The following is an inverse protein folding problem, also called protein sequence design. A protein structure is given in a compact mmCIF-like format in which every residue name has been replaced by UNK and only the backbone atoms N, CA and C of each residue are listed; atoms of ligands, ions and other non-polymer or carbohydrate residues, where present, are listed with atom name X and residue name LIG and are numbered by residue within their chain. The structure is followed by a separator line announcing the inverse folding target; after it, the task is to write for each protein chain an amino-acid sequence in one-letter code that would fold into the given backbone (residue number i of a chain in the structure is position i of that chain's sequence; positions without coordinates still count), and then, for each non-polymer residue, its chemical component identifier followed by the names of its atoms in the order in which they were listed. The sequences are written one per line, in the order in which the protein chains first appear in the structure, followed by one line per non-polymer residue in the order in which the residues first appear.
data_IF_114930425831
#
_entry.id   IF_114930425831
#
_cell.length_a   1.000
_cell.length_b   1.000
_cell.length_c   1.000
_cell.angle_alpha   90.00
_cell.angle_beta   90.00
_cell.angle_gamma   90.00
#
_symmetry.space_group_name_H-M   'P 1'
#
loop_
_entity.id
_entity.type
_entity.pdbx_description
1 polymer ?
#
# COMPACT_ATOMS: atom_id res chain seq x y z
N UNK A 1 8.93 -1.28 29.64
CA UNK A 1 8.56 -2.62 28.73
C UNK A 1 9.18 -2.72 27.35
N UNK A 2 9.45 -3.54 26.86
CA UNK A 2 9.80 -3.76 25.26
C UNK A 2 8.92 -4.02 24.84
N UNK A 3 8.07 -3.36 23.56
CA UNK A 3 7.26 -3.91 23.14
C UNK A 3 7.92 -4.37 21.55
N UNK A 4 7.92 -5.53 21.08
CA UNK A 4 8.37 -6.30 19.88
C UNK A 4 6.93 -5.91 18.72
N UNK A 5 7.41 -5.13 17.73
CA UNK A 5 6.35 -4.69 16.30
C UNK A 5 7.08 -5.42 15.58
N UNK A 6 6.34 -5.86 14.36
CA UNK A 6 6.92 -5.83 12.49
C UNK A 6 6.39 -4.22 11.90
N UNK A 7 7.51 -4.20 10.93
CA UNK A 7 7.33 -3.05 10.46
C UNK A 7 7.75 -3.04 9.32
N UNK A 8 7.36 -2.68 8.35
CA UNK A 8 8.23 -2.25 7.00
C UNK A 8 9.78 -1.17 6.81
N UNK A 9 10.68 -1.86 6.70
CA UNK A 9 12.16 -1.32 6.72
C UNK A 9 12.87 -1.36 5.04
N UNK A 10 12.98 0.10 4.79
CA UNK A 10 14.07 0.09 3.23
C UNK A 10 15.23 -0.95 3.38
N UNK A 11 15.60 -1.64 2.48
CA UNK A 11 16.53 -2.53 2.17
C UNK A 11 17.71 -1.75 1.25
N UNK A 12 18.21 -0.67 2.00
CA UNK A 12 19.03 -0.05 1.08
C UNK A 12 20.57 -1.24 1.31
N UNK A 13 20.96 -1.59 0.03
CA UNK A 13 22.20 -2.38 -0.04
C UNK A 13 23.57 -1.97 -0.41
N UNK A 14 23.77 -1.00 0.86
CA UNK A 14 24.77 -0.79 0.94
C UNK A 14 25.53 -1.97 1.58
N UNK A 15 26.88 -2.31 0.76
CA UNK A 15 27.73 -3.33 1.24
C UNK A 15 28.69 -2.63 2.35
N UNK A 16 28.47 -2.72 3.50
CA UNK A 16 29.19 -2.47 4.87
C UNK A 16 29.50 -3.80 5.59
N UNK A 17 31.03 -4.46 5.60
CA UNK A 17 31.55 -5.54 5.90
C UNK A 17 31.13 -5.93 7.24
N UNK A 18 30.72 -6.79 8.10
CA UNK A 18 31.87 -7.85 9.16
C UNK A 18 30.58 -7.77 10.25
N UNK A 19 29.49 -8.52 10.68
CA UNK A 19 28.92 -8.52 11.84
C UNK A 19 27.80 -10.00 11.48
N UNK A 20 28.47 -11.73 12.04
CA UNK A 20 28.15 -12.77 11.90
C UNK A 20 26.64 -12.13 13.17
N UNK A 21 26.00 -11.76 13.25
CA UNK A 21 24.67 -12.05 13.88
C UNK A 21 24.14 -13.47 14.38
N UNK A 22 23.74 -13.85 15.56
CA UNK A 22 23.88 -15.35 15.41
C UNK A 22 21.80 -15.45 15.17
N UNK A 23 21.50 -16.45 13.98
CA UNK A 23 20.02 -16.20 13.84
C UNK A 23 19.71 -17.22 15.28
N UNK A 24 18.84 -16.30 15.80
CA UNK A 24 18.05 -17.24 17.04
C UNK A 24 16.73 -17.35 16.34
N UNK A 25 16.54 -18.70 15.72
CA UNK A 25 15.50 -19.22 14.74
C UNK A 25 14.75 -19.98 16.37
N UNK A 26 13.74 -18.81 16.62
CA UNK A 26 12.85 -19.22 17.55
C UNK A 26 11.39 -20.33 17.31
N UNK A 27 11.65 -21.15 17.45
CA UNK A 27 10.48 -22.06 17.05
C UNK A 27 9.80 -22.15 18.17
N UNK A 28 8.15 -22.46 16.83
CA UNK A 28 7.02 -22.91 17.28
C UNK A 28 6.07 -22.24 17.83
N UNK A 29 5.01 -22.03 17.39
CA UNK A 29 3.32 -22.49 18.01
C UNK A 29 2.52 -22.55 16.37
N UNK A 30 2.36 -23.87 16.02
CA UNK A 30 1.56 -23.84 15.32
C UNK A 30 0.16 -23.82 16.24
N UNK A 31 -1.06 -23.05 16.22
CA UNK A 31 -1.85 -23.51 17.10
C UNK A 31 -3.27 -24.07 15.95
N UNK A 32 -3.23 -25.22 15.81
CA UNK A 32 -4.12 -25.98 15.21
C UNK A 32 -5.92 -25.27 15.74
N UNK A 33 -6.31 -24.26 14.11
CA UNK A 33 -7.87 -24.12 14.37
C UNK A 33 -8.65 -24.96 13.44
N UNK A 34 -9.05 -25.99 13.70
CA UNK A 34 -10.32 -26.82 12.76
C UNK A 34 -11.29 -25.71 12.43
N UNK A 35 -11.50 -24.93 11.34
CA UNK A 35 -12.45 -24.77 10.91
C UNK A 35 -13.75 -25.77 10.45
N UNK A 36 -14.85 -26.04 11.02
CA UNK A 36 -15.62 -26.29 10.75
C UNK A 36 -16.69 -25.69 9.86
N UNK A 37 -16.57 -26.78 8.79
CA UNK A 37 -17.70 -26.56 7.54
C UNK A 37 -19.01 -26.45 7.66
N UNK A 38 -19.30 -25.56 7.82
CA UNK A 38 -20.70 -25.08 7.19
C UNK A 38 -20.88 -24.69 6.10
N UNK A 39 -21.84 -25.83 5.18
CA UNK A 39 -22.30 -25.20 3.82
C UNK A 39 -23.38 -24.99 4.26
N UNK A 40 -23.75 -23.77 2.89
CA UNK A 40 -25.12 -23.67 2.70
C UNK A 40 -25.30 -24.43 1.02
N UNK A 41 -26.45 -24.94 1.35
CA UNK A 41 -26.99 -25.66 -0.03
C UNK A 41 -27.50 -24.94 -1.26
N UNK A 42 -26.97 -25.72 -2.09
CA UNK A 42 -27.13 -25.36 -3.79
C UNK A 42 -28.78 -25.03 -4.21
N UNK A 43 -28.91 -23.90 -4.27
CA UNK A 43 -30.23 -23.38 -5.44
C UNK A 43 -29.97 -23.13 -6.35
N UNK A 44 -30.56 -24.39 -7.37
CA UNK A 44 -30.29 -24.32 -8.71
C UNK A 44 -30.96 -23.62 -9.39
N UNK A 45 -30.19 -22.63 -10.17
CA UNK A 45 -31.09 -21.11 -10.75
C UNK A 45 -31.44 -21.44 -12.15
N UNK A 46 -32.52 -21.64 -12.77
CA UNK A 46 -32.69 -21.79 -13.95
C UNK A 46 -32.15 -21.09 -15.40
N UNK A 47 -31.77 -21.76 -16.09
CA UNK A 47 -30.47 -20.98 -16.92
C UNK A 47 -31.49 -20.00 -18.27
N UNK A 48 -31.27 -18.83 -18.02
CA UNK A 48 -31.83 -17.75 -18.99
C UNK A 48 -31.74 -18.28 -20.75
N UNK A 49 -32.42 -18.16 -20.84
CA UNK A 49 -33.08 -18.38 -22.40
C UNK A 49 -32.25 -17.21 -23.40
N UNK A 50 -30.95 -18.03 -24.23
CA UNK A 50 -30.14 -17.14 -25.23
C UNK A 50 -30.65 -16.29 -26.07
N UNK A 51 -30.62 -14.99 -25.64
CA UNK A 51 -31.24 -13.58 -26.72
C UNK A 51 -30.09 -13.70 -27.73
N UNK A 52 -30.42 -13.81 -28.85
CA UNK A 52 -29.26 -13.27 -29.94
C UNK A 52 -29.26 -11.85 -29.42
N UNK A 53 -27.31 -12.13 -29.37
CA UNK A 53 -26.97 -10.67 -29.29
C UNK A 53 -26.62 -10.13 -30.76
N UNK A 54 -27.62 -9.13 -30.82
CA UNK A 54 -27.41 -8.43 -32.35
C UNK A 54 -26.51 -7.79 -31.85
N UNK A 55 -25.10 -8.02 -32.85
CA UNK A 55 -24.05 -6.90 -32.69
C UNK A 55 -23.71 -5.60 -32.70
N UNK A 56 -24.38 -5.11 -32.04
CA UNK A 56 -23.86 -3.68 -32.15
C UNK A 56 -22.61 -3.20 -33.17
N UNK A 57 -22.99 -2.29 -34.04
CA UNK A 57 -21.74 -2.37 -35.07
C UNK A 57 -21.34 -0.74 -35.24
N UNK A 58 -20.75 -0.42 -33.51
CA UNK A 58 -19.90 0.32 -33.78
C UNK A 58 -19.35 1.16 -32.30
N UNK A 59 -17.98 0.00 -32.21
CA UNK A 59 -17.19 0.75 -31.45
C UNK A 59 -16.23 1.41 -32.41
N UNK A 60 -16.60 2.65 -32.26
CA UNK A 60 -15.87 3.56 -32.38
C UNK A 60 -14.28 3.44 -31.72
N UNK A 61 -13.14 2.94 -32.72
CA UNK A 61 -11.74 2.68 -31.84
C UNK A 61 -11.54 4.29 -31.04
N UNK A 62 -11.65 3.53 -29.25
CA UNK A 62 -11.48 4.10 -28.58
C UNK A 62 -9.91 5.52 -28.78
N UNK A 63 -10.07 5.83 -29.26
CA UNK A 63 -9.58 7.51 -29.76
C UNK A 63 -8.31 7.75 -28.83
N UNK A 64 -7.45 6.59 -28.60
CA UNK A 64 -6.08 6.95 -27.77
C UNK A 64 -6.69 7.32 -26.65
N UNK A 65 -6.69 6.30 -25.50
CA UNK A 65 -6.00 6.39 -24.17
C UNK A 65 -4.42 7.05 -24.14
N UNK A 66 -4.31 8.27 -24.24
CA UNK A 66 -3.02 9.25 -23.92
C UNK A 66 -1.87 8.14 -23.18
N UNK A 67 -1.48 7.43 -23.98
CA UNK A 67 -0.20 6.52 -22.85
C UNK A 67 0.51 7.80 -22.22
N UNK A 68 -0.06 7.57 -20.84
CA UNK A 68 0.79 8.33 -20.05
C UNK A 68 2.15 8.50 -19.66
N UNK A 69 2.78 9.74 -20.55
CA UNK A 69 4.02 9.66 -20.38
C UNK A 69 4.68 10.17 -19.15
N UNK A 70 5.72 9.06 -18.39
CA UNK A 70 6.24 9.94 -17.21
C UNK A 70 6.82 11.02 -16.72
N UNK A 71 6.46 12.11 -15.63
CA UNK A 71 6.62 13.44 -15.50
C UNK A 71 5.85 14.55 -16.34
N UNK A 72 4.63 13.39 -17.10
CA UNK A 72 3.67 14.57 -17.09
C UNK A 72 2.75 14.43 -16.34
N UNK A 73 2.34 14.36 -14.91
CA UNK A 73 1.24 14.35 -14.36
C UNK A 73 0.38 12.90 -14.02
N UNK A 74 1.01 12.05 -14.31
CA UNK A 74 0.50 10.53 -14.29
C UNK A 74 0.25 10.36 -13.32
N UNK A 75 -0.43 9.08 -12.85
CA UNK A 75 -0.24 8.20 -11.39
C UNK A 75 1.17 8.22 -11.51
N UNK A 76 1.45 8.52 -9.88
CA UNK A 76 2.59 7.78 -9.14
C UNK A 76 3.69 8.99 -9.66
N UNK A 77 3.28 9.84 -10.77
CA UNK A 77 4.03 11.16 -10.71
C UNK A 77 4.47 12.19 -9.68
N UNK A 78 5.99 12.26 -9.29
CA UNK A 78 6.63 13.20 -8.54
C UNK A 78 5.45 14.64 -8.53
N UNK A 79 4.86 15.58 -7.99
CA UNK A 79 4.03 16.64 -7.82
C UNK A 79 4.32 17.51 -6.51
N UNK A 80 4.01 18.67 -6.40
CA UNK A 80 4.19 19.82 -5.65
C UNK A 80 2.65 20.49 -5.35
N UNK A 81 1.22 20.42 -6.22
CA UNK A 81 0.19 20.89 -6.21
C UNK A 81 -0.54 20.39 -6.99
N UNK A 82 -2.09 20.15 -6.60
CA UNK A 82 -2.98 19.64 -7.19
C UNK A 82 -3.20 19.60 -9.04
N UNK A 83 -2.51 20.90 -9.56
CA UNK A 83 -2.62 21.21 -10.80
C UNK A 83 -1.41 20.62 -11.94
N UNK A 84 -0.51 20.12 -10.70
CA UNK A 84 0.50 19.35 -11.60
C UNK A 84 -0.10 18.08 -12.14
N UNK A 85 -0.99 17.47 -11.59
CA UNK A 85 -1.43 16.05 -11.87
C UNK A 85 -2.48 16.33 -13.16
N UNK A 86 -2.37 15.12 -13.98
CA UNK A 86 -3.79 15.40 -14.84
C UNK A 86 -5.52 14.81 -14.62
N UNK A 87 -5.27 13.67 -13.59
CA UNK A 87 -6.81 13.27 -13.52
C UNK A 87 -6.81 13.30 -11.77
N UNK A 88 -5.81 13.33 -11.05
CA UNK A 88 -6.41 13.40 -9.72
C UNK A 88 -5.18 14.47 -9.02
N UNK A 89 -5.64 14.90 -7.25
CA UNK A 89 -5.03 15.42 -6.50
C UNK A 89 -3.75 14.87 -6.48
N UNK A 90 -2.50 15.79 -5.80
CA UNK A 90 -1.33 15.77 -5.60
C UNK A 90 -1.18 15.08 -4.14
N UNK A 91 -1.05 13.49 -3.54
CA UNK A 91 -1.41 12.99 -2.54
C UNK A 91 -0.04 12.75 -1.67
N UNK A 92 0.20 12.11 -0.88
CA UNK A 92 1.14 11.65 0.13
C UNK A 92 1.55 10.26 0.00
N UNK A 93 2.68 9.66 -0.34
CA UNK A 93 2.97 8.66 -0.85
C UNK A 93 4.47 8.16 -0.44
N UNK A 94 4.62 7.17 0.83
CA UNK A 94 5.95 7.18 0.75
C UNK A 94 6.99 8.35 1.59
N UNK A 95 6.34 9.13 1.78
CA UNK A 95 6.86 10.53 2.20
C UNK A 95 7.42 11.69 1.39
N UNK A 96 7.08 11.03 0.02
CA UNK A 96 6.99 11.89 -1.02
C UNK A 96 5.61 12.62 -1.42
N UNK A 97 5.31 13.24 -2.56
CA UNK A 97 4.14 13.84 -3.30
C UNK A 97 4.07 13.45 -4.44
N UNK A 98 2.94 12.53 -4.89
CA UNK A 98 2.89 11.98 -6.30
C UNK A 98 0.86 12.16 -6.49
N UNK A 99 0.99 12.01 -7.33
CA UNK A 99 0.21 12.29 -8.44
C UNK A 99 -0.98 10.92 -8.42
N UNK A 100 -2.05 10.99 -7.81
CA UNK A 100 -3.64 10.86 -7.41
C UNK A 100 -4.40 10.29 -8.98
N UNK A 101 -4.98 9.26 -9.32
CA UNK A 101 -6.22 9.12 -9.80
C UNK A 101 -7.10 8.92 -8.96
N UNK A 102 -8.41 9.30 -9.57
CA UNK A 102 -9.78 8.53 -9.22
C UNK A 102 -9.93 7.45 -8.90
N UNK A 103 -10.43 7.05 -8.03
CA UNK A 103 -11.15 5.36 -7.67
C UNK A 103 -11.80 4.50 -9.21
N UNK A 104 -12.60 4.79 -9.63
CA UNK A 104 -13.21 4.19 -10.89
C UNK A 104 -13.18 2.92 -10.23
N UNK A 105 -13.12 1.53 -11.49
CA UNK A 105 -12.99 0.43 -10.75
C UNK A 105 -12.55 0.20 -9.54
N UNK A 106 -11.35 0.52 -9.25
CA UNK A 106 -10.34 -0.31 -8.18
C UNK A 106 -9.33 1.06 -8.08
N UNK A 107 -8.47 0.62 -6.82
CA UNK A 107 -7.31 0.99 -6.56
C UNK A 107 -6.02 0.44 -6.63
N UNK A 108 -4.94 0.81 -7.14
CA UNK A 108 -3.43 -0.25 -7.45
C UNK A 108 -3.24 -0.87 -6.32
N UNK A 109 -2.41 -2.15 -6.18
CA UNK A 109 -1.80 -2.51 -4.95
C UNK A 109 -1.09 -1.45 -4.16
N UNK A 110 -1.15 -1.18 -2.89
CA UNK A 110 -0.69 -0.55 -1.67
C UNK A 110 -1.47 1.38 -1.53
N UNK A 111 -3.00 1.23 -2.52
CA UNK A 111 -3.77 2.21 -2.46
C UNK A 111 -5.17 2.19 -2.01
N UNK A 112 -5.71 2.88 -1.26
CA UNK A 112 -6.91 2.58 -0.68
C UNK A 112 -7.96 3.49 -1.52
N UNK A 113 -9.52 3.47 -1.81
CA UNK A 113 -10.10 4.86 -2.01
C UNK A 113 -10.28 5.52 -0.78
N UNK A 114 -10.05 6.96 -0.61
CA UNK A 114 -9.88 7.75 -0.09
C UNK A 114 -10.61 8.85 -0.27
N UNK A 115 -11.67 9.89 0.66
CA UNK A 115 -11.94 10.95 0.02
C UNK A 115 -10.98 11.91 0.65
N UNK A 116 -10.59 12.77 -0.70
CA UNK A 116 -9.73 14.18 -0.51
C UNK A 116 -10.95 15.30 -0.93
N UNK A 117 -11.00 16.26 -0.36
CA UNK A 117 -11.92 17.08 -0.37
C UNK A 117 -13.61 16.49 -0.71
N UNK A 118 -13.83 16.78 -1.93
CA UNK A 118 -15.15 16.47 -2.54
C UNK A 118 -14.96 14.94 -3.44
N UNK A 119 -13.82 15.13 -3.43
CA UNK A 119 -13.33 13.71 -4.88
C UNK A 119 -12.95 12.40 -3.75
N UNK A 120 -13.36 11.24 -4.39
CA UNK A 120 -12.89 10.02 -4.20
C UNK A 120 -11.55 9.44 -5.19
N UNK A 121 -10.08 9.83 -4.51
CA UNK A 121 -9.00 8.99 -5.33
C UNK A 121 -8.46 8.04 -4.58
N UNK A 122 -7.33 7.16 -5.38
CA UNK A 122 -6.44 6.52 -4.53
C UNK A 122 -5.01 7.14 -3.85
N UNK A 123 -5.41 7.08 -2.20
CA UNK A 123 -4.70 7.55 -1.54
C UNK A 123 -3.80 6.07 -0.96
N UNK A 124 -2.17 6.43 -0.25
CA UNK A 124 -1.68 5.45 -0.24
C UNK A 124 -1.88 4.81 0.90
N UNK A 125 -1.69 3.78 1.18
CA UNK A 125 -1.52 3.48 2.24
C UNK A 125 -0.51 3.28 3.42
N UNK A 126 0.10 4.15 2.98
CA UNK A 126 1.85 4.35 3.00
C UNK A 126 2.29 5.99 3.36
N UNK A 127 0.94 6.68 3.13
CA UNK A 127 1.65 8.06 3.73
C UNK A 127 2.84 8.56 3.52
N UNK A 128 2.85 7.93 5.49
CA UNK A 128 3.79 8.37 6.26
C UNK A 128 5.17 7.79 6.25
N UNK A 129 5.17 6.28 5.24
CA UNK A 129 6.67 6.12 5.26
C UNK A 129 7.50 6.29 5.41
N UNK A 130 9.18 6.69 5.93
CA UNK A 130 10.27 7.66 5.98
C UNK A 130 9.76 8.88 5.84
N UNK A 131 9.05 9.28 6.50
CA UNK A 131 8.94 10.87 7.62
C UNK A 131 9.69 10.73 8.68
N UNK A 132 10.24 11.65 9.26
CA UNK A 132 11.00 11.95 9.78
C UNK A 132 9.96 12.06 11.59
N UNK A 133 10.40 11.34 12.38
CA UNK A 133 9.36 11.33 13.55
C UNK A 133 10.38 11.71 14.94
N UNK A 134 9.45 12.08 15.92
CA UNK A 134 9.86 11.79 17.07
C UNK A 134 8.74 10.74 18.08
N UNK A 135 7.67 10.91 17.78
CA UNK A 135 6.85 9.98 18.54
C UNK A 135 5.92 9.34 17.60
N UNK A 136 5.45 8.24 18.40
CA UNK A 136 4.15 7.56 17.35
C UNK A 136 3.49 7.92 17.08
N UNK A 137 2.56 9.31 17.81
CA UNK A 137 1.66 9.90 16.80
C UNK A 137 2.11 10.74 15.81
N UNK A 138 3.05 10.78 15.44
CA UNK A 138 3.85 11.61 14.06
C UNK A 138 3.73 10.39 13.07
N UNK A 139 3.09 9.11 13.51
CA UNK A 139 3.27 8.75 12.28
C UNK A 139 1.64 7.97 11.94
N UNK A 140 0.86 8.27 12.96
CA UNK A 140 -0.64 7.80 12.52
C UNK A 140 -1.36 8.93 12.18
N UNK A 141 -1.31 9.80 11.01
CA UNK A 141 -2.48 10.11 9.80
C UNK A 141 -1.86 8.96 9.31
N UNK A 142 -3.30 8.16 8.60
CA UNK A 142 -3.88 7.95 7.87
C UNK A 142 -3.11 6.14 7.93
N UNK A 143 -3.17 5.75 9.57
CA UNK A 143 -2.95 4.29 9.58
C UNK A 143 -2.27 3.98 11.02
N UNK A 144 -1.79 3.14 10.92
CA UNK A 144 -1.00 2.19 12.34
C UNK A 144 0.50 2.32 11.84
N UNK A 145 0.94 3.51 11.70
CA UNK A 145 2.41 4.05 11.66
C UNK A 145 3.21 4.12 13.52
N UNK A 146 4.33 3.33 13.08
CA UNK A 146 5.32 3.52 13.91
C UNK A 146 6.66 4.46 13.71
N UNK A 147 6.82 5.08 15.25
CA UNK A 147 8.14 5.97 14.61
C UNK A 147 9.13 5.03 15.05
N UNK A 148 9.86 4.30 13.92
CA UNK A 148 11.66 3.62 14.43
C UNK A 148 12.38 3.57 14.36
N UNK A 149 13.38 3.31 15.27
CA UNK A 149 14.29 3.92 15.08
C UNK A 149 15.44 3.20 14.02
N UNK A 150 16.22 4.26 13.66
CA UNK A 150 16.90 3.83 12.57
C UNK A 150 18.19 4.10 13.00
N UNK A 151 18.98 3.51 13.31
CA UNK A 151 20.33 3.86 14.44
C UNK A 151 20.71 4.98 14.70
N UNK A 152 22.23 5.78 14.35
CA UNK A 152 22.53 6.79 14.31
C UNK A 152 22.07 7.88 13.17
N UNK A 153 21.00 7.10 12.16
CA UNK A 153 20.24 8.03 11.38
C UNK A 153 19.29 8.61 11.42
N UNK A 154 18.84 8.52 12.70
CA UNK A 154 18.06 9.09 13.49
C UNK A 154 16.29 8.10 13.50
N UNK A 155 15.38 8.79 13.27
CA UNK A 155 14.21 7.89 13.34
C UNK A 155 12.87 8.01 12.42
N UNK A 156 12.28 7.35 11.94
CA UNK A 156 11.48 7.72 10.74
C UNK A 156 10.58 6.58 11.19
N UNK A 157 9.15 6.73 10.14
CA UNK A 157 7.88 6.32 10.63
C UNK A 157 8.15 5.09 9.46
N UNK A 158 7.47 4.08 10.17
CA UNK A 158 7.18 2.99 9.48
C UNK A 158 5.49 2.00 9.13
N UNK A 159 5.36 1.17 8.60
CA UNK A 159 3.71 1.28 8.77
C UNK A 159 4.10 -0.34 9.58
N UNK A 160 2.41 -0.79 10.46
CA UNK A 160 3.09 -1.95 10.40
C UNK A 160 2.80 -3.14 9.37
N UNK A 161 3.24 -4.62 9.37
CA UNK A 161 3.26 -5.44 8.35
C UNK A 161 3.28 -6.66 8.92
N UNK A 162 2.74 -7.15 8.19
CA UNK A 162 2.23 -8.92 9.07
C UNK A 162 2.57 -10.01 7.73
N UNK A 163 2.01 -11.28 7.88
CA UNK A 163 2.92 -12.23 6.85
C UNK A 163 1.72 -12.43 6.32
N UNK A 164 0.88 -11.85 5.97
CA UNK A 164 -0.39 -11.28 4.70
C UNK A 164 -0.30 -9.96 4.19
N UNK A 165 0.26 -8.88 4.63
CA UNK A 165 0.78 -7.85 4.16
C UNK A 165 1.42 -7.35 3.06
N UNK A 166 1.38 -7.11 1.95
CA UNK A 166 3.11 -6.66 1.10
C UNK A 166 3.14 -5.03 1.68
N UNK A 167 4.49 -5.51 2.10
CA UNK A 167 5.16 -3.94 1.83
C UNK A 167 5.94 -3.67 0.40
N UNK A 168 5.31 -2.12 0.27
CA UNK A 168 5.69 -1.91 -1.18
C UNK A 168 7.24 -2.00 -1.86
N UNK A 169 7.45 -2.05 -2.94
CA UNK A 169 8.15 -2.41 -3.02
C UNK A 169 9.42 -2.14 -3.10
N UNK A 170 10.38 -2.18 -2.44
CA UNK A 170 11.66 -2.09 -1.79
C UNK A 170 11.94 -1.76 -0.11
N UNK A 171 10.96 -2.29 -0.02
CA UNK A 171 10.76 -2.58 1.84
C UNK A 171 10.56 -4.21 2.01
N UNK A 172 11.04 -4.42 3.36
CA UNK A 172 11.22 -5.54 4.11
C UNK A 172 10.39 -5.24 5.21
N UNK A 173 9.45 -6.21 5.70
CA UNK A 173 8.80 -6.64 6.70
C UNK A 173 9.90 -7.21 8.08
N UNK A 174 10.32 -6.22 9.14
CA UNK A 174 11.39 -6.44 9.74
C UNK A 174 10.61 -6.18 11.17
N UNK A 175 10.75 -7.11 12.51
CA UNK A 175 10.90 -6.76 13.88
C UNK A 175 11.85 -5.36 13.64
N UNK A 176 11.34 -4.21 14.54
CA UNK A 176 12.14 -3.44 14.78
C UNK A 176 11.95 -2.42 16.57
N UNK A 177 12.60 -1.71 16.74
CA UNK A 177 12.83 -1.11 18.19
C UNK A 177 11.71 0.32 17.63
N UNK A 178 10.26 0.55 18.71
CA UNK A 178 9.50 1.80 18.07
C UNK A 178 10.05 2.84 19.77
N UNK A 179 9.73 4.04 18.96
CA UNK A 179 9.78 4.99 20.35
C UNK A 179 7.95 5.03 20.76
N UNK A 180 7.65 4.69 21.91
CA UNK A 180 6.62 5.48 22.80
C UNK A 180 6.38 7.21 23.18
#
# INVERSE_FOLDING_TARGET
MRRHMLTCVVVLFWACSGGEVPVVMDASKEADQAVEAAGPEAVAEAAPDPQPMELSPDLQPEEGAVACVPGTGCFLDPCTQDSDCLEGPCVEHIGERVCSRPCGDGCPEGFECGKVGEKSVCVSNFQNLCKPCVAASDCAEGGDGACVVYGPGGRFCGGACGPSDYCPNGYVCRDVTTSD
#
